data_IF_909472794289
#
_entry.id   IF_909472794289
#
_cell.length_a   1.000
_cell.length_b   1.000
_cell.length_c   1.000
_cell.angle_alpha   90.00
_cell.angle_beta   90.00
_cell.angle_gamma   90.00
#
_symmetry.space_group_name_H-M   'P 1'
#
loop_
_entity.id
_entity.type
_entity.pdbx_description
1 polymer ?
#
# COMPACT_ATOMS: atom_id res chain seq x y z
N UNK A 1 -24.92 0.70 -18.33
CA UNK A 1 -24.02 -0.13 -18.11
C UNK A 1 -23.06 0.12 -17.47
N UNK A 2 -22.98 0.46 -16.55
CA UNK A 2 -21.43 0.96 -15.71
C UNK A 2 -21.43 0.72 -14.32
N UNK A 3 -20.98 -0.02 -13.61
CA UNK A 3 -21.06 -0.73 -12.39
C UNK A 3 -20.29 -1.27 -11.97
N UNK A 4 -19.18 -0.82 -12.71
CA UNK A 4 -17.87 -1.33 -12.14
C UNK A 4 -17.58 -1.45 -10.49
N UNK A 5 -17.14 -2.41 -9.97
CA UNK A 5 -16.76 -2.45 -8.58
C UNK A 5 -16.05 -1.44 -8.16
N UNK A 6 -16.09 -0.74 -6.69
CA UNK A 6 -14.67 -0.01 -6.43
C UNK A 6 -13.59 -0.54 -5.92
N UNK A 7 -12.50 -0.35 -6.06
CA UNK A 7 -11.10 -0.85 -5.37
C UNK A 7 -11.89 -1.66 -4.35
N UNK A 8 -12.32 -1.14 -2.71
CA UNK A 8 -12.82 -1.49 -1.64
C UNK A 8 -14.03 -2.70 -1.65
N UNK A 9 -14.79 -2.87 -2.77
CA UNK A 9 -15.43 -4.35 -3.28
C UNK A 9 -14.80 -5.56 -3.86
N UNK A 10 -14.18 -4.99 -4.57
CA UNK A 10 -13.17 -5.74 -4.87
C UNK A 10 -12.36 -6.34 -4.26
N UNK A 11 -11.71 -5.85 -3.54
CA UNK A 11 -10.72 -6.11 -2.40
C UNK A 11 -11.14 -7.29 -1.21
N UNK A 12 -12.69 -7.01 -0.99
CA UNK A 12 -13.61 -7.71 0.06
C UNK A 12 -14.01 -8.98 -0.61
N UNK A 13 -14.82 -9.14 -1.73
CA UNK A 13 -14.96 -10.24 -2.48
C UNK A 13 -13.23 -11.29 -2.62
N UNK A 14 -12.11 -10.60 -3.10
CA UNK A 14 -10.96 -11.28 -3.03
C UNK A 14 -10.84 -11.84 -1.80
N UNK A 15 -10.90 -11.34 -0.66
CA UNK A 15 -10.89 -12.43 0.85
C UNK A 15 -11.66 -12.85 0.83
N UNK A 16 -13.04 -12.82 0.75
CA UNK A 16 -14.22 -13.21 0.46
C UNK A 16 -13.76 -14.74 0.30
N UNK A 17 -13.33 -14.96 -1.18
CA UNK A 17 -12.91 -16.03 -2.10
C UNK A 17 -11.52 -16.90 -1.62
N UNK A 18 -11.22 -16.19 -1.11
CA UNK A 18 -9.42 -16.76 -0.69
C UNK A 18 -9.72 -18.01 0.58
N UNK A 19 -8.96 -19.12 0.17
CA UNK A 19 -9.18 -20.78 0.67
C UNK A 19 -8.88 -20.45 2.32
N UNK A 20 -8.28 -20.03 3.00
CA UNK A 20 -8.14 -19.43 4.05
C UNK A 20 -8.96 -18.54 4.96
N UNK A 21 -9.70 -18.26 4.14
CA UNK A 21 -10.52 -17.05 4.74
C UNK A 21 -11.88 -17.72 6.02
N UNK A 22 -11.60 -17.91 6.80
CA UNK A 22 -12.75 -18.49 7.83
C UNK A 22 -14.26 -17.84 7.88
N UNK A 23 -14.52 -16.96 7.25
CA UNK A 23 -15.60 -15.99 7.63
C UNK A 23 -15.95 -15.20 8.60
N UNK A 24 -15.09 -15.57 9.71
CA UNK A 24 -14.47 -14.76 11.16
C UNK A 24 -14.15 -13.41 11.41
N UNK A 25 -14.29 -12.86 10.05
CA UNK A 25 -14.02 -11.28 9.96
C UNK A 25 -12.31 -10.66 9.94
N UNK A 26 -11.63 -11.73 10.30
CA UNK A 26 -10.14 -11.73 10.15
C UNK A 26 -9.62 -12.53 8.80
N UNK A 27 -8.82 -11.26 9.02
CA UNK A 27 -8.14 -11.29 7.04
C UNK A 27 -6.40 -12.21 7.41
N UNK A 28 -6.63 -13.77 7.17
CA UNK A 28 -5.48 -14.60 7.76
C UNK A 28 -3.89 -13.94 6.87
N UNK A 29 -2.78 -13.88 7.53
CA UNK A 29 -1.76 -13.32 6.60
C UNK A 29 -1.86 -13.88 4.94
N UNK A 30 -2.17 -15.26 5.01
CA UNK A 30 -1.69 -15.58 3.74
C UNK A 30 -2.94 -14.89 2.72
N UNK A 31 -3.96 -14.44 3.25
CA UNK A 31 -5.30 -14.08 2.30
C UNK A 31 -4.84 -12.33 1.88
N UNK A 32 -3.98 -11.81 2.86
CA UNK A 32 -3.43 -10.39 2.77
C UNK A 32 -2.33 -10.01 1.63
N UNK A 33 -1.28 -11.31 2.27
CA UNK A 33 -0.14 -11.23 1.13
C UNK A 33 -0.56 -11.56 -0.32
N UNK A 34 -1.57 -12.18 -0.78
CA UNK A 34 -2.42 -12.65 -2.20
C UNK A 34 -3.15 -11.31 -2.55
N UNK A 35 -3.67 -10.80 -1.68
CA UNK A 35 -3.98 -9.41 -2.26
C UNK A 35 -3.18 -8.57 -2.27
N UNK A 36 -2.36 -7.99 -1.63
CA UNK A 36 -1.22 -7.29 -1.90
C UNK A 36 -0.40 -7.65 -3.29
N UNK A 37 0.29 -8.60 -3.81
CA UNK A 37 0.66 -9.08 -4.51
C UNK A 37 -0.18 -8.92 -5.91
N UNK A 38 -1.48 -9.48 -6.12
CA UNK A 38 -2.37 -9.17 -7.04
C UNK A 38 -2.66 -7.78 -6.99
N UNK A 39 -3.11 -7.11 -6.19
CA UNK A 39 -3.26 -5.30 -6.46
C UNK A 39 -1.55 -4.95 -6.80
N UNK A 40 -0.38 -4.96 -6.27
CA UNK A 40 0.87 -4.71 -7.06
C UNK A 40 1.22 -5.13 -8.48
N UNK A 41 0.56 -6.43 -8.94
CA UNK A 41 0.57 -6.62 -10.32
C UNK A 41 -0.51 -5.94 -11.04
N UNK A 42 -1.67 -5.64 -10.88
CA UNK A 42 -2.89 -4.80 -11.70
C UNK A 42 -2.48 -3.50 -11.54
N UNK A 43 -1.70 -2.86 -10.49
CA UNK A 43 -1.31 -1.78 -10.73
C UNK A 43 -0.04 -1.38 -11.58
N UNK A 44 0.91 -2.42 -11.54
CA UNK A 44 2.13 -2.41 -12.38
C UNK A 44 1.83 -2.80 -14.05
N UNK A 45 0.67 -3.10 -14.18
CA UNK A 45 0.04 -3.44 -15.63
C UNK A 45 0.72 -4.83 -16.23
N UNK A 46 0.99 -5.82 -15.00
CA UNK A 46 1.67 -7.02 -15.41
C UNK A 46 0.41 -8.10 -15.17
N UNK A 47 -0.87 -7.58 -14.30
CA UNK A 47 -1.54 -8.89 -14.65
C UNK A 47 -2.97 -7.45 -14.73
N UNK A 48 -4.18 -7.85 -15.91
CA UNK A 48 -5.35 -7.76 -16.42
C UNK A 48 -6.63 -8.25 -15.31
N UNK A 49 -7.35 -6.87 -14.74
CA UNK A 49 -8.07 -7.58 -14.13
C UNK A 49 -9.73 -7.01 -14.22
N UNK A 50 -10.31 -7.23 -15.47
CA UNK A 50 -11.27 -7.05 -15.88
C UNK A 50 -12.44 -6.57 -14.89
N UNK A 51 -12.69 -7.43 -14.11
CA UNK A 51 -13.90 -7.62 -12.99
C UNK A 51 -13.37 -6.07 -12.18
N UNK A 52 -12.30 -5.58 -11.92
CA UNK A 52 -12.57 -4.12 -11.34
C UNK A 52 -12.13 -3.07 -12.47
N UNK A 53 -11.48 -3.02 -13.44
CA UNK A 53 -11.26 -1.83 -14.30
C UNK A 53 -11.97 -2.16 -15.48
N UNK A 54 -12.71 -2.75 -16.16
CA UNK A 54 -13.44 -3.55 -16.98
C UNK A 54 -12.64 -3.71 -18.38
N UNK A 55 -13.02 -2.62 -19.44
CA UNK A 55 -12.04 -2.62 -20.41
C UNK A 55 -10.53 -1.51 -20.58
N UNK A 56 -10.46 -1.21 -19.24
CA UNK A 56 -9.25 -0.57 -19.08
C UNK A 56 -8.26 -1.42 -18.75
N UNK A 57 -6.74 -1.21 -19.57
CA UNK A 57 -5.88 -1.85 -18.99
C UNK A 57 -4.67 -1.04 -18.91
N UNK A 58 -4.42 -1.32 -17.98
CA UNK A 58 -3.39 -0.87 -17.32
C UNK A 58 -2.12 -1.04 -18.03
N UNK A 59 -0.90 0.00 -18.99
CA UNK A 59 0.19 -0.80 -19.13
C UNK A 59 1.14 -0.63 -18.03
N UNK A 60 2.03 -1.66 -18.70
CA UNK A 60 2.74 -2.37 -17.84
C UNK A 60 3.73 -0.75 -17.48
N UNK A 61 4.37 -0.40 -16.34
CA UNK A 61 5.28 0.10 -15.87
C UNK A 61 7.01 -0.33 -16.36
N UNK A 62 7.32 0.12 -17.56
CA UNK A 62 8.72 -0.40 -18.06
C UNK A 62 9.60 0.49 -17.09
N UNK A 63 9.92 0.03 -16.42
CA UNK A 63 11.47 0.31 -15.22
C UNK A 63 12.14 1.66 -15.69
N UNK A 64 11.74 2.67 -16.18
CA UNK A 64 12.48 3.92 -16.48
C UNK A 64 12.16 4.53 -14.78
N UNK A 65 13.37 4.02 -14.36
CA UNK A 65 13.72 4.77 -13.07
C UNK A 65 12.83 6.19 -13.28
N UNK A 66 12.24 6.65 -11.80
CA UNK A 66 11.86 7.92 -11.79
C UNK A 66 13.05 9.04 -12.65
N UNK A 67 13.12 9.62 -13.05
CA UNK A 67 14.10 10.77 -13.72
C UNK A 67 13.62 11.65 -12.35
N UNK A 68 14.69 11.39 -11.29
CA UNK A 68 15.26 11.82 -10.11
C UNK A 68 16.24 13.41 -10.72
N UNK A 69 15.44 14.05 -11.42
CA UNK A 69 16.05 15.17 -11.63
C UNK A 69 17.92 15.27 -12.27
N UNK A 70 18.78 14.01 -13.26
CA UNK A 70 19.38 14.19 -13.61
C UNK A 70 19.80 15.19 -14.12
N UNK A 71 20.35 16.31 -13.31
CA UNK A 71 21.44 17.49 -13.64
C UNK A 71 20.80 18.57 -14.49
N UNK A 72 20.81 19.73 -14.78
CA UNK A 72 21.37 20.96 -14.56
C UNK A 72 20.71 21.91 -14.21
N UNK A 73 20.66 22.89 -13.74
CA UNK A 73 21.79 24.17 -13.02
C UNK A 73 20.75 24.59 -12.18
N UNK A 74 20.98 24.04 -10.49
CA UNK A 74 20.55 25.16 -9.15
C UNK A 74 21.60 26.25 -9.22
N UNK A 75 22.41 27.07 -10.31
CA UNK A 75 23.27 28.15 -10.10
C UNK A 75 22.67 29.37 -8.70
N UNK A 76 22.37 28.34 -7.50
CA UNK A 76 22.84 29.44 -6.00
C UNK A 76 22.00 28.51 -5.17
N UNK A 77 23.53 28.27 -4.45
CA UNK A 77 23.26 27.59 -3.31
C UNK A 77 22.22 28.79 -2.18
N UNK A 78 21.47 27.94 -1.19
CA UNK A 78 21.91 27.38 -0.05
C UNK A 78 20.72 26.34 0.78
N UNK A 79 20.62 25.04 0.61
CA UNK A 79 19.57 24.09 1.09
C UNK A 79 18.61 23.63 0.34
N UNK A 80 18.98 23.26 -0.60
CA UNK A 80 18.00 22.37 -1.00
C UNK A 80 18.32 20.78 -0.69
N UNK A 81 17.92 19.71 0.11
CA UNK A 81 17.67 18.95 0.60
C UNK A 81 18.92 18.35 0.65
N UNK A 82 19.40 17.76 1.75
CA UNK A 82 20.63 17.10 2.01
C UNK A 82 20.29 15.17 1.66
N UNK A 83 20.53 15.28 0.13
CA UNK A 83 20.78 13.41 -0.21
C UNK A 83 21.38 12.98 0.41
N UNK A 84 21.21 12.71 1.69
CA UNK A 84 21.64 11.38 2.37
C UNK A 84 20.65 10.54 3.70
N UNK A 85 19.64 10.81 3.63
CA UNK A 85 18.41 10.17 3.83
C UNK A 85 18.58 9.00 3.06
N UNK A 86 18.91 7.60 3.62
CA UNK A 86 18.35 6.18 2.73
C UNK A 86 16.95 6.55 3.00
N UNK A 87 16.46 6.08 1.51
CA UNK A 87 14.71 5.15 1.76
C UNK A 87 15.02 4.20 2.43
N UNK A 88 14.40 4.29 3.96
CA UNK A 88 14.54 2.91 4.89
C UNK A 88 13.58 2.26 4.02
N UNK A 89 14.27 1.13 3.43
CA UNK A 89 12.82 0.05 3.14
C UNK A 89 13.44 -0.17 4.63
N UNK A 90 12.48 -0.10 5.10
CA UNK A 90 12.03 -0.78 6.67
C UNK A 90 11.81 -2.15 6.50
N UNK A 91 12.89 -2.92 7.07
CA UNK A 91 12.50 -4.31 6.96
C UNK A 91 11.85 -4.64 7.87
N UNK A 92 10.98 -6.12 8.35
CA UNK A 92 10.09 -6.96 8.92
C UNK A 92 10.21 -6.31 10.42
N UNK A 93 11.43 -6.32 10.92
CA UNK A 93 12.06 -6.28 12.51
C UNK A 93 11.14 -5.19 12.67
N UNK A 94 11.85 -3.90 12.16
CA UNK A 94 11.02 -2.82 13.29
C UNK A 94 9.60 -2.27 13.30
N UNK A 95 8.29 -3.15 12.38
CA UNK A 95 6.53 -3.05 12.48
C UNK A 95 6.42 -4.05 14.20
N UNK A 96 7.27 -4.75 14.73
CA UNK A 96 7.22 -5.42 15.92
C UNK A 96 7.29 -4.36 17.03
N UNK A 97 7.62 -3.11 16.92
CA UNK A 97 8.07 -2.25 18.10
C UNK A 97 7.07 -1.41 18.15
N UNK A 98 6.67 -1.18 17.53
CA UNK A 98 5.27 0.28 17.51
C UNK A 98 3.86 -0.67 18.24
N UNK A 99 4.04 -1.39 18.52
CA UNK A 99 2.93 -2.44 19.22
C UNK A 99 2.57 -2.09 20.82
N UNK A 100 3.72 -1.74 21.53
CA UNK A 100 3.96 -1.50 22.83
C UNK A 100 3.93 -0.23 22.99
N UNK A 101 3.57 0.87 21.78
CA UNK A 101 3.18 2.56 22.33
C UNK A 101 1.66 2.76 22.48
N UNK A 102 1.07 1.57 23.02
CA UNK A 102 -0.34 1.94 23.43
C UNK A 102 -0.88 1.85 24.57
N UNK A 103 0.01 2.37 25.91
CA UNK A 103 -0.78 2.60 27.33
C UNK A 103 -1.86 2.98 27.64
N UNK A 104 -2.85 2.97 28.20
CA UNK A 104 -4.10 2.96 27.97
C UNK A 104 -4.92 4.15 28.67
N UNK A 105 -5.72 5.28 28.04
CA UNK A 105 -6.63 6.11 28.94
C UNK A 105 -7.29 5.65 30.12
N UNK A 106 -6.16 5.57 31.01
CA UNK A 106 -6.97 5.88 32.53
C UNK A 106 -6.97 7.44 32.49
N UNK A 107 -8.10 8.20 32.38
CA UNK A 107 -7.88 9.53 33.11
C UNK A 107 -9.19 9.37 34.45
N UNK A 108 -8.04 9.04 35.45
CA UNK A 108 -9.07 9.26 36.82
C UNK A 108 -9.24 11.00 36.89
N UNK A 109 -10.91 11.62 36.85
CA UNK A 109 -11.09 12.47 37.80
C UNK A 109 -11.06 13.55 37.13
N UNK A 110 -11.78 14.37 35.84
CA UNK A 110 -12.36 16.04 36.23
C UNK A 110 -13.79 15.80 35.40
N UNK A 111 -14.73 15.32 36.00
CA UNK A 111 -16.24 16.06 36.10
C UNK A 111 -16.46 16.93 37.09
N UNK A 112 -16.40 18.23 36.36
CA UNK A 112 -16.75 19.83 37.17
C UNK A 112 -17.11 20.78 35.99
#
# INVERSE_FOLDING_TARGET
EGNLPTAATWMRDFVLAHPSYARDSRVPPAAAHDLMVAAAEIGEGRRACPELLGHITVQPLEETAGSCCSRSTCDSASHCCDATSLCSVSTPEEQAQRAEDLEPCAQPGLCC
#
